data_IF_366646120626
#
_entry.id   IF_366646120626
#
_cell.length_a   1.000
_cell.length_b   1.000
_cell.length_c   1.000
_cell.angle_alpha   90.00
_cell.angle_beta   90.00
_cell.angle_gamma   90.00
#
_symmetry.space_group_name_H-M   'P 1'
#
loop_
_entity.id
_entity.type
_entity.pdbx_description
1 polymer ?
#
# COMPACT_ATOMS: atom_id res chain seq x y z
N UNK A 1 24.90 -1.04 -0.97
CA UNK A 1 24.32 -1.50 -1.49
C UNK A 1 23.18 -0.80 -2.37
N UNK A 2 22.86 -0.94 -3.58
CA UNK A 2 21.63 -0.29 -4.36
C UNK A 2 20.70 0.01 -3.93
N UNK A 3 20.14 1.80 -3.92
CA UNK A 3 18.86 1.97 -3.56
C UNK A 3 17.99 1.39 -4.36
N UNK A 4 17.11 0.31 -3.71
CA UNK A 4 16.01 -0.31 -4.71
C UNK A 4 15.01 0.71 -4.61
N UNK A 5 13.88 0.58 -5.43
CA UNK A 5 13.34 0.73 -5.55
C UNK A 5 11.95 0.58 -5.73
N UNK A 6 10.89 0.23 -4.60
CA UNK A 6 9.79 -0.48 -4.51
C UNK A 6 8.55 -0.26 -4.53
N UNK A 7 7.58 -0.60 -5.47
CA UNK A 7 6.33 -0.38 -6.23
C UNK A 7 5.83 -0.52 -5.23
N UNK A 8 4.44 0.11 -4.63
CA UNK A 8 3.58 -0.36 -3.71
C UNK A 8 1.87 -0.15 -4.71
N UNK A 9 0.62 -1.10 -4.79
CA UNK A 9 -0.39 -0.92 -5.13
C UNK A 9 -0.85 -0.88 -4.15
N UNK A 10 -2.13 0.23 -3.89
CA UNK A 10 -3.11 0.67 -2.55
C UNK A 10 -2.25 1.06 -1.91
N UNK A 11 -1.88 1.91 -2.05
CA UNK A 11 -0.47 2.88 -0.92
C UNK A 11 -1.60 3.77 -0.54
N UNK A 12 -2.51 4.32 -0.84
CA UNK A 12 -3.35 5.17 0.25
C UNK A 12 -4.15 4.20 1.18
N UNK A 13 -4.50 3.10 0.72
CA UNK A 13 -5.07 2.02 1.93
C UNK A 13 -4.56 1.59 3.27
N UNK A 14 -5.42 1.01 4.11
CA UNK A 14 -4.45 0.95 5.22
C UNK A 14 -3.25 0.34 5.54
N UNK A 15 -3.04 -1.27 4.45
CA UNK A 15 -2.09 -2.00 4.91
C UNK A 15 -0.91 -1.00 3.95
N UNK A 16 -1.21 -0.75 2.80
CA UNK A 16 -0.36 0.44 1.71
C UNK A 16 0.44 1.36 2.43
N UNK A 17 -0.31 2.03 3.44
CA UNK A 17 0.14 3.33 4.19
C UNK A 17 1.12 3.05 4.71
N UNK A 18 0.78 1.79 5.86
CA UNK A 18 2.02 0.70 6.75
C UNK A 18 2.81 0.38 6.28
N UNK A 19 2.88 -0.93 5.20
CA UNK A 19 4.17 -0.78 4.45
C UNK A 19 4.45 0.33 3.91
N UNK A 20 4.66 1.44 3.45
CA UNK A 20 5.43 2.56 2.54
C UNK A 20 6.07 3.44 3.88
N UNK A 21 5.60 3.23 4.82
CA UNK A 21 6.01 4.01 6.01
C UNK A 21 7.01 3.17 6.65
N UNK A 22 6.69 1.73 6.63
CA UNK A 22 7.91 1.02 6.80
C UNK A 22 9.59 0.88 6.32
N UNK A 23 9.13 0.86 5.21
CA UNK A 23 10.07 0.45 3.81
C UNK A 23 10.41 1.97 4.01
N UNK A 24 10.01 3.11 3.61
CA UNK A 24 11.21 4.23 4.22
C UNK A 24 11.63 4.28 5.24
N UNK A 25 11.31 4.29 6.50
CA UNK A 25 11.98 4.03 7.30
C UNK A 25 13.50 3.55 7.59
N UNK A 26 13.13 2.49 6.65
CA UNK A 26 14.09 1.37 6.04
C UNK A 26 15.51 1.70 5.18
N UNK A 27 14.78 2.76 4.54
CA UNK A 27 15.77 3.95 3.20
C UNK A 27 15.47 3.48 2.49
N UNK A 28 14.36 2.44 1.90
CA UNK A 28 13.93 2.62 0.42
C UNK A 28 13.39 3.94 -0.07
N UNK A 29 13.85 3.70 -1.76
CA UNK A 29 12.85 4.56 -2.22
C UNK A 29 11.52 3.56 -2.32
N UNK A 30 10.14 4.33 -2.25
CA UNK A 30 9.18 4.01 -2.18
C UNK A 30 8.11 4.69 -3.58
N UNK A 31 7.67 3.90 -4.49
CA UNK A 31 7.13 4.88 -5.58
C UNK A 31 5.49 4.13 -5.22
N UNK A 32 4.09 4.76 -5.54
CA UNK A 32 3.13 3.85 -5.20
C UNK A 32 2.13 4.43 -5.87
N UNK A 33 0.82 3.86 -6.31
CA UNK A 33 -0.13 4.24 -6.79
C UNK A 33 -1.38 3.79 -6.23
N UNK A 34 -2.25 4.43 -5.79
CA UNK A 34 -4.13 3.73 -5.59
C UNK A 34 -4.79 4.72 -6.03
N UNK A 35 -5.83 3.63 -6.54
CA UNK A 35 -7.20 4.12 -7.19
C UNK A 35 -8.29 4.44 -6.68
N UNK A 36 -8.19 4.52 -5.08
CA UNK A 36 -9.43 5.42 -4.23
C UNK A 36 -10.74 4.87 -4.68
N UNK A 37 -10.55 3.41 -4.87
CA UNK A 37 -11.89 2.98 -5.17
C UNK A 37 -12.51 2.40 -4.31
N UNK A 38 -13.53 2.96 -3.88
CA UNK A 38 -14.63 1.95 -2.51
C UNK A 38 -14.61 0.44 -2.84
N UNK A 39 -13.94 -0.15 -3.49
CA UNK A 39 -13.93 -1.95 -4.09
C UNK A 39 -14.13 -2.53 -3.15
N UNK A 40 -14.02 -2.06 -1.12
CA UNK A 40 -14.56 -2.78 -0.32
C UNK A 40 -15.83 -2.67 0.70
N UNK A 41 -16.54 -2.67 -0.41
CA UNK A 41 -17.53 -3.09 0.46
C UNK A 41 -17.57 -4.09 1.41
N UNK A 42 -17.95 -3.75 2.92
CA UNK A 42 -18.00 -4.75 4.33
C UNK A 42 -18.74 -5.79 3.92
N UNK A 43 -19.95 -5.41 2.88
CA UNK A 43 -21.00 -6.72 2.92
C UNK A 43 -20.26 -7.40 2.25
N UNK A 44 -19.15 -7.58 1.43
CA UNK A 44 -18.72 -8.30 0.73
C UNK A 44 -18.08 -9.85 1.47
N UNK A 45 -17.89 -9.17 2.44
CA UNK A 45 -17.01 -9.69 3.61
C UNK A 45 -18.29 -10.92 4.70
N UNK A 46 -18.86 -9.61 4.65
CA UNK A 46 -20.18 -9.88 5.62
C UNK A 46 -21.35 -11.36 5.03
N UNK A 47 -21.23 -11.45 3.90
CA UNK A 47 -21.85 -11.99 2.58
C UNK A 47 -21.38 -13.42 2.42
N UNK A 48 -19.78 -13.76 3.19
CA UNK A 48 -19.02 -15.19 3.01
C UNK A 48 -19.18 -15.69 4.46
#
# INVERSE_FOLDING_TARGET
MSMQTIFITGIAGFIGFHAARKLLDEGYTVVGIDNFNDYYDTLLKRNR
#
